data_IF_948494022110
#
_entry.id   IF_948494022110
#
_cell.length_a   1.000
_cell.length_b   1.000
_cell.length_c   1.000
_cell.angle_alpha   90.00
_cell.angle_beta   90.00
_cell.angle_gamma   90.00
#
_symmetry.space_group_name_H-M   'P 1'
#
loop_
_entity.id
_entity.type
_entity.pdbx_description
1 polymer ?
#
# COMPACT_ATOMS: atom_id res chain seq x y z
N UNK A 1 -11.08 20.57 -12.21
CA UNK A 1 -11.16 19.03 -12.61
C UNK A 1 -11.18 18.24 -11.82
N UNK A 2 -12.03 17.14 -12.08
CA UNK A 2 -12.41 15.98 -11.09
C UNK A 2 -11.33 15.36 -10.55
N UNK A 3 -10.71 15.76 -9.22
CA UNK A 3 -9.58 14.67 -8.77
C UNK A 3 -10.64 13.33 -7.92
N UNK A 4 -9.47 12.25 -9.08
CA UNK A 4 -9.41 11.07 -8.42
C UNK A 4 -9.47 10.76 -6.82
N UNK A 5 -10.12 10.13 -6.32
CA UNK A 5 -9.87 9.92 -4.88
C UNK A 5 -9.23 7.84 -5.09
N UNK A 6 -7.74 8.13 -4.53
CA UNK A 6 -7.34 6.61 -5.10
C UNK A 6 -7.67 5.47 -3.69
N UNK A 7 -8.37 5.60 -2.67
CA UNK A 7 -9.37 4.97 -1.87
C UNK A 7 -10.44 6.06 -1.00
N UNK A 8 -11.43 4.58 -0.65
CA UNK A 8 -12.90 5.09 -0.17
C UNK A 8 -13.00 4.64 1.05
N UNK A 9 -14.09 5.34 1.47
CA UNK A 9 -14.20 5.26 3.38
C UNK A 9 -14.33 3.66 3.76
N UNK A 10 -14.95 2.91 2.63
CA UNK A 10 -15.26 1.39 2.74
C UNK A 10 -13.68 0.87 2.56
N UNK A 11 -12.16 1.22 2.25
CA UNK A 11 -11.24 0.29 2.29
C UNK A 11 -10.33 0.78 3.60
N UNK A 12 -10.71 2.25 4.26
CA UNK A 12 -10.36 2.63 5.36
C UNK A 12 -11.02 1.72 6.58
N UNK A 13 -12.40 1.41 6.33
CA UNK A 13 -13.28 0.76 7.11
C UNK A 13 -12.90 -0.94 7.54
N UNK A 14 -12.32 -1.37 5.95
CA UNK A 14 -12.38 -2.79 5.61
C UNK A 14 -10.61 -3.20 7.06
N UNK A 15 -10.09 -2.10 6.88
CA UNK A 15 -8.45 -1.75 7.21
C UNK A 15 -7.96 -1.78 8.54
N UNK A 16 -9.00 -0.75 9.16
CA UNK A 16 -8.76 -0.23 10.57
C UNK A 16 -9.98 -0.24 11.55
N UNK A 17 -11.13 -0.67 10.71
CA UNK A 17 -12.79 -0.97 11.95
C UNK A 17 -13.13 0.23 12.16
N UNK A 18 -14.29 -0.12 12.32
CA UNK A 18 -15.39 0.88 12.52
C UNK A 18 -15.07 1.53 13.76
N UNK A 19 -15.23 1.22 14.99
CA UNK A 19 -14.33 2.12 16.07
C UNK A 19 -13.00 2.97 15.97
N UNK A 20 -12.32 2.41 15.78
CA UNK A 20 -10.72 3.19 15.37
C UNK A 20 -11.31 4.54 14.87
N UNK A 21 -11.85 4.55 13.48
CA UNK A 21 -12.30 5.41 12.87
C UNK A 21 -13.40 6.46 13.68
N UNK A 22 -14.39 6.02 13.72
CA UNK A 22 -15.13 6.81 14.78
C UNK A 22 -14.63 7.55 15.93
N UNK A 23 -13.22 7.23 16.51
CA UNK A 23 -13.12 7.93 17.28
C UNK A 23 -11.61 9.05 17.00
N UNK A 24 -11.05 8.33 15.44
CA UNK A 24 -10.27 9.66 14.69
C UNK A 24 -10.73 10.07 14.02
N UNK A 25 -12.41 10.36 13.88
CA UNK A 25 -13.00 11.15 13.35
C UNK A 25 -14.13 11.83 13.98
N UNK A 26 -14.01 11.47 15.41
CA UNK A 26 -14.18 12.54 16.76
C UNK A 26 -14.16 13.98 17.20
N UNK A 27 -14.85 14.55 16.39
CA UNK A 27 -15.05 15.96 16.20
C UNK A 27 -16.00 16.57 16.67
N UNK A 28 -15.68 18.09 17.72
CA UNK A 28 -16.72 18.41 18.39
C UNK A 28 -17.71 19.12 17.53
N UNK A 29 -17.98 19.14 16.34
CA UNK A 29 -18.80 19.32 15.81
C UNK A 29 -19.57 18.03 14.73
N UNK A 30 -19.13 17.01 15.52
CA UNK A 30 -19.61 15.20 15.08
C UNK A 30 -20.71 14.67 16.03
N UNK A 31 -21.83 13.91 15.73
CA UNK A 31 -22.46 13.05 16.57
C UNK A 31 -21.33 11.88 16.78
N UNK A 32 -21.44 12.19 18.11
CA UNK A 32 -20.45 10.71 19.28
C UNK A 32 -21.12 9.94 19.17
N UNK A 33 -20.16 8.50 18.35
CA UNK A 33 -20.42 7.51 18.15
C UNK A 33 -20.85 6.94 16.45
N UNK A 34 -20.33 8.68 15.62
CA UNK A 34 -21.07 7.97 14.31
C UNK A 34 -19.63 8.05 13.23
N UNK A 35 -19.62 7.50 12.37
CA UNK A 35 -18.12 8.29 11.51
C UNK A 35 -18.62 9.40 10.86
N UNK A 36 -17.70 10.28 11.19
CA UNK A 36 -17.77 11.76 10.18
C UNK A 36 -17.32 11.46 8.98
N UNK A 37 -18.07 10.84 8.02
CA UNK A 37 -17.95 11.05 6.44
C UNK A 37 -17.30 11.86 5.84
N UNK A 38 -18.04 12.87 6.41
CA UNK A 38 -17.41 14.40 5.50
C UNK A 38 -15.84 14.51 5.73
N UNK A 39 -15.46 14.34 7.25
CA UNK A 39 -14.21 14.43 7.53
C UNK A 39 -13.17 13.52 6.89
N UNK A 40 -14.05 12.21 6.74
CA UNK A 40 -13.25 11.21 6.02
C UNK A 40 -12.87 11.05 4.68
N UNK A 41 -13.85 12.13 4.22
CA UNK A 41 -13.76 11.81 2.32
C UNK A 41 -12.68 12.98 2.35
N UNK A 42 -12.61 14.37 3.25
CA UNK A 42 -11.81 15.41 3.04
C UNK A 42 -10.01 14.79 3.31
N UNK A 43 -10.20 14.16 3.84
CA UNK A 43 -8.88 13.38 4.75
C UNK A 43 -8.19 12.57 3.21
N UNK A 44 -9.17 12.03 2.96
CA UNK A 44 -9.21 11.44 1.56
C UNK A 44 -8.60 11.52 0.55
N UNK A 45 -9.19 13.26 0.28
CA UNK A 45 -9.09 13.85 -0.38
C UNK A 45 -7.45 14.82 -0.70
N UNK A 46 -7.31 15.20 0.65
CA UNK A 46 -6.12 15.44 0.45
C UNK A 46 -4.74 14.55 0.41
N UNK A 47 -4.88 13.60 0.68
CA UNK A 47 -3.90 12.55 0.92
C UNK A 47 -3.68 12.34 -1.18
N UNK A 48 -4.80 12.08 -1.68
CA UNK A 48 -4.74 11.88 -2.95
C UNK A 48 -4.29 13.32 -3.51
N UNK A 49 -4.61 14.17 -3.42
CA UNK A 49 -3.96 15.66 -3.87
C UNK A 49 -2.46 15.48 -3.42
N UNK A 50 -1.96 15.00 -2.64
CA UNK A 50 -0.38 14.99 -1.97
C UNK A 50 -0.09 13.88 -3.40
N UNK A 51 -0.56 12.58 -3.19
CA UNK A 51 -0.19 11.73 -4.25
C UNK A 51 -0.09 11.81 -5.72
N UNK A 52 -0.77 12.63 -5.97
CA UNK A 52 -1.15 13.34 -7.72
C UNK A 52 0.15 14.73 -7.44
N UNK A 53 0.63 15.01 -6.55
CA UNK A 53 1.68 16.02 -6.48
C UNK A 53 3.05 15.49 -6.83
N UNK A 54 3.20 14.22 -6.18
CA UNK A 54 4.30 13.04 -6.21
C UNK A 54 4.98 12.61 -8.23
N UNK A 55 3.32 12.24 -8.38
CA UNK A 55 3.23 11.25 -9.65
C UNK A 55 2.65 12.03 -10.92
N UNK A 56 2.74 13.27 -10.61
CA UNK A 56 2.13 14.19 -11.84
C UNK A 56 3.23 14.70 -13.28
N UNK A 57 4.67 14.34 -12.39
CA UNK A 57 5.53 14.35 -13.19
C UNK A 57 6.13 13.39 -14.00
N UNK A 58 5.47 12.26 -14.12
CA UNK A 58 5.52 10.94 -14.44
C UNK A 58 4.88 10.40 -15.01
N UNK A 59 2.85 10.09 -14.53
CA UNK A 59 1.96 9.68 -14.92
C UNK A 59 1.00 10.35 -15.63
N UNK A 60 0.50 10.26 -16.90
CA UNK A 60 -0.75 10.96 -16.88
C UNK A 60 -1.98 11.06 -16.10
N UNK A 61 -2.44 11.61 -15.41
CA UNK A 61 -3.81 11.71 -14.86
C UNK A 61 -5.00 11.68 -15.68
N UNK A 62 -6.20 11.66 -15.23
CA UNK A 62 -6.54 10.80 -14.33
C UNK A 62 -5.77 9.21 -14.43
N UNK A 63 -5.31 8.65 -13.81
CA UNK A 63 -4.78 6.94 -13.70
C UNK A 63 -6.12 6.27 -14.45
N UNK A 64 -6.19 5.41 -14.98
CA UNK A 64 -7.02 4.69 -15.27
C UNK A 64 -7.38 3.20 -15.20
N UNK A 65 -6.07 3.08 -13.84
CA UNK A 65 -5.78 1.74 -12.70
C UNK A 65 -5.12 2.10 -11.89
N UNK A 66 -6.42 2.00 -10.81
CA UNK A 66 -5.34 2.54 -9.33
C UNK A 66 -4.69 1.07 -8.93
N UNK A 67 -3.34 1.46 -8.98
CA UNK A 67 -3.28 -0.31 -7.95
C UNK A 67 -3.20 -0.61 -6.57
N UNK A 68 -3.65 -1.49 -6.05
CA UNK A 68 -3.57 -1.76 -4.22
C UNK A 68 -2.89 -0.86 -3.59
N UNK A 69 -1.27 -0.44 -4.17
CA UNK A 69 -0.50 -0.24 -3.30
C UNK A 69 -0.75 1.44 -3.56
N UNK A 70 -1.41 2.03 -4.03
CA UNK A 70 -1.51 3.67 -3.80
C UNK A 70 -2.89 3.69 -3.02
N UNK A 71 -3.46 2.86 -3.43
CA UNK A 71 -4.86 2.51 -2.18
C UNK A 71 -4.48 2.68 -0.78
N UNK A 72 -3.33 1.59 -0.32
CA UNK A 72 -2.90 1.54 0.94
C UNK A 72 -2.35 2.55 1.09
N UNK A 73 -1.19 3.80 0.67
CA UNK A 73 -0.60 4.62 0.59
C UNK A 73 -1.23 5.69 0.96
N UNK A 74 -2.52 5.72 -0.06
CA UNK A 74 -3.34 7.14 0.26
C UNK A 74 -4.28 6.63 1.83
N UNK A 75 -4.53 5.57 2.68
CA UNK A 75 -4.97 4.91 3.21
C UNK A 75 -4.27 5.46 4.60
N UNK A 76 -3.47 5.04 4.57
CA UNK A 76 -2.03 5.76 5.36
C UNK A 76 -2.11 6.82 5.35
N UNK A 77 -2.13 8.03 4.56
CA UNK A 77 -1.31 9.33 4.48
C UNK A 77 -2.41 9.73 5.10
N UNK A 78 -4.22 9.17 4.77
CA UNK A 78 -5.21 10.10 5.40
C UNK A 78 -5.35 9.86 7.17
N UNK A 79 -4.54 8.53 7.01
CA UNK A 79 -5.02 7.89 8.53
C UNK A 79 -4.01 9.22 9.36
N UNK A 80 -3.02 9.57 8.67
CA UNK A 80 -1.59 10.31 9.17
C UNK A 80 -2.40 11.55 9.51
N UNK A 81 -3.13 12.22 8.22
CA UNK A 81 -4.04 13.63 8.89
C UNK A 81 -4.81 13.74 9.88
N UNK A 82 -6.14 12.62 10.04
CA UNK A 82 -6.75 12.39 10.75
C UNK A 82 -5.87 12.75 12.58
N UNK A 83 -5.16 11.78 12.37
CA UNK A 83 -4.46 11.82 13.62
C UNK A 83 -3.97 13.24 14.47
N UNK A 84 -3.77 14.43 13.18
CA UNK A 84 -3.13 15.68 12.91
C UNK A 84 -2.10 15.91 14.01
N UNK A 85 -1.56 16.72 15.33
CA UNK A 85 -0.80 16.59 16.05
C UNK A 85 -0.58 16.03 16.88
N UNK A 86 -1.44 14.63 17.30
CA UNK A 86 -1.03 13.83 17.82
C UNK A 86 -1.12 12.27 17.42
N UNK A 87 -0.49 12.04 16.49
CA UNK A 87 -0.19 11.01 15.42
C UNK A 87 1.33 10.37 16.10
N UNK A 88 0.66 8.85 16.61
CA UNK A 88 1.60 7.88 17.18
C UNK A 88 2.79 7.82 16.76
N UNK A 89 4.12 7.58 16.99
CA UNK A 89 5.42 7.21 16.38
C UNK A 89 5.07 6.42 15.12
N UNK A 90 3.93 4.99 15.54
CA UNK A 90 3.78 4.54 14.60
C UNK A 90 3.12 4.76 13.30
N UNK A 91 2.16 5.58 13.36
CA UNK A 91 1.45 6.35 12.29
C UNK A 91 2.66 7.38 11.57
N UNK A 92 3.26 8.09 12.06
CA UNK A 92 4.17 8.63 11.47
C UNK A 92 5.45 8.19 10.60
N UNK A 93 5.72 7.08 11.37
CA UNK A 93 6.51 5.76 10.73
C UNK A 93 6.53 5.45 9.47
N UNK A 94 5.01 5.01 9.44
CA UNK A 94 4.58 5.08 8.51
C UNK A 94 4.40 5.83 7.14
N UNK A 95 3.85 6.84 7.62
CA UNK A 95 3.84 8.32 6.92
C UNK A 95 5.21 8.47 6.22
N UNK A 96 5.82 8.37 6.79
CA UNK A 96 7.30 8.81 6.49
C UNK A 96 8.05 7.41 5.37
N UNK A 97 7.19 6.27 5.63
CA UNK A 97 7.74 5.34 4.81
C UNK A 97 6.56 5.44 2.99
N UNK A 98 5.61 5.96 3.57
CA UNK A 98 5.34 6.40 2.09
C UNK A 98 5.82 7.57 1.31
N UNK A 99 5.74 8.30 2.06
CA UNK A 99 6.55 9.52 1.64
C UNK A 99 7.82 9.12 0.47
N UNK A 100 9.02 8.47 1.67
CA UNK A 100 10.02 7.60 0.95
C UNK A 100 9.74 7.18 -0.28
N UNK A 101 8.30 6.32 -0.48
CA UNK A 101 7.88 5.43 -1.60
C UNK A 101 7.42 6.37 -2.39
N UNK A 102 6.68 7.12 -2.59
CA UNK A 102 6.45 8.22 -3.46
C UNK A 102 7.52 9.16 -4.09
N UNK A 103 8.72 9.25 -3.33
CA UNK A 103 9.66 9.79 -3.60
C UNK A 103 10.32 9.09 -4.66
N UNK A 104 10.74 7.90 -4.31
CA UNK A 104 11.46 6.94 -4.95
C UNK A 104 10.56 6.23 -6.35
N UNK A 105 8.96 6.58 -6.08
CA UNK A 105 8.06 6.69 -7.77
C UNK A 105 8.45 7.75 -8.44
N UNK A 106 8.11 8.99 -7.72
CA UNK A 106 8.81 10.34 -8.48
C UNK A 106 10.09 10.28 -9.29
N UNK A 107 11.61 9.62 -9.01
CA UNK A 107 12.63 9.59 -9.27
C UNK A 107 12.53 8.42 -10.30
N UNK A 108 11.62 7.41 -10.07
CA UNK A 108 11.52 6.28 -11.29
C UNK A 108 12.43 5.49 -10.74
N UNK A 109 12.19 5.26 -9.38
CA UNK A 109 13.23 3.78 -8.96
C UNK A 109 12.29 2.68 -8.73
N UNK A 110 10.88 3.32 -8.43
CA UNK A 110 10.11 2.05 -8.07
C UNK A 110 9.27 2.20 -9.04
N UNK A 111 8.55 1.37 -9.73
CA UNK A 111 7.56 1.23 -10.92
C UNK A 111 6.41 1.09 -10.30
N UNK A 112 5.40 1.74 -10.51
CA UNK A 112 3.60 1.36 -9.72
C UNK A 112 3.26 -0.24 -10.32
N UNK A 113 3.98 -0.72 -10.80
CA UNK A 113 3.49 -1.78 -12.39
C UNK A 113 2.32 -1.55 -13.30
N UNK A 114 2.08 -0.33 -12.66
CA UNK A 114 1.29 0.25 -14.41
C UNK A 114 1.97 0.03 -15.75
N UNK A 115 1.93 -0.63 -16.39
CA UNK A 115 2.87 -1.10 -17.51
C UNK A 115 3.27 -0.14 -18.34
N UNK A 116 4.43 0.47 -18.58
CA UNK A 116 5.15 1.36 -19.35
C UNK A 116 5.76 -0.22 -19.39
N UNK A 117 5.38 -1.07 -20.58
CA UNK A 117 6.46 -1.95 -21.27
C UNK A 117 6.96 -2.64 -20.04
N UNK A 118 5.95 -4.19 -20.68
CA UNK A 118 6.42 -5.16 -20.67
C UNK A 118 7.05 -6.27 -19.94
N UNK A 119 7.54 -5.72 -18.82
CA UNK A 119 8.16 -6.68 -17.93
C UNK A 119 7.38 -6.71 -16.53
N UNK A 120 6.67 -7.72 -16.51
CA UNK A 120 5.90 -8.41 -15.39
C UNK A 120 6.72 -8.27 -14.05
N UNK A 121 6.99 -7.42 -12.91
CA UNK A 121 7.39 -7.64 -11.34
C UNK A 121 6.77 -8.64 -10.88
N UNK A 122 7.31 -10.31 -11.53
CA UNK A 122 7.26 -11.54 -10.95
C UNK A 122 7.30 -11.18 -9.44
N UNK A 123 6.25 -10.84 -8.68
CA UNK A 123 5.73 -11.34 -7.28
C UNK A 123 5.35 -13.13 -7.23
N UNK A 124 5.82 -13.76 -7.88
CA UNK A 124 5.71 -15.24 -7.95
C UNK A 124 7.08 -15.69 -6.97
N UNK A 125 6.47 -16.07 -5.98
CA UNK A 125 7.56 -17.24 -5.14
C UNK A 125 8.73 -17.33 -5.11
N UNK A 126 8.95 -16.49 -3.76
CA UNK A 126 10.26 -17.23 -2.90
C UNK A 126 10.27 -18.43 -3.10
N UNK A 127 9.95 -19.74 -3.62
CA UNK A 127 9.77 -21.12 -3.89
C UNK A 127 11.67 -21.01 -3.22
N UNK A 128 12.38 -21.17 -2.58
CA UNK A 128 13.26 -21.43 -2.25
C UNK A 128 13.05 -23.69 -2.60
N UNK A 129 13.21 -23.62 -3.79
CA UNK A 129 13.36 -25.08 -4.09
C UNK A 129 15.00 -25.32 -3.47
N UNK A 130 14.58 -26.36 -2.33
CA UNK A 130 15.71 -26.86 -1.86
C UNK A 130 16.13 -28.51 -2.45
N UNK A 131 16.71 -28.38 -3.48
CA UNK A 131 16.69 -29.91 -4.28
C UNK A 131 17.44 -30.05 -3.59
N UNK A 132 17.19 -31.63 -2.55
CA UNK A 132 18.66 -31.98 -1.72
C UNK A 132 18.70 -33.03 -2.99
N UNK A 133 19.98 -33.21 -3.29
CA UNK A 133 20.67 -33.66 -4.04
C UNK A 133 20.41 -35.29 -3.07
N UNK A 134 20.39 -36.39 -4.34
CA UNK A 134 19.56 -37.52 -3.78
C UNK A 134 20.83 -38.28 -3.23
N UNK A 135 20.29 -38.68 -1.80
CA UNK A 135 21.39 -39.35 -0.75
C UNK A 135 22.00 -40.89 -1.53
N UNK A 136 23.32 -40.32 -1.64
CA UNK A 136 24.35 -40.96 -2.07
C UNK A 136 25.03 -42.27 -1.13
N UNK A 137 23.61 -43.33 -0.72
CA UNK A 137 23.97 -44.72 -0.64
C UNK A 137 23.48 -45.29 -1.25
N UNK A 138 24.41 -45.49 -2.53
CA UNK A 138 24.45 -47.33 -3.08
C UNK A 138 24.56 -47.84 -2.47
N UNK A 139 23.83 -48.68 -1.77
CA UNK A 139 23.62 -50.22 -1.82
C UNK A 139 22.62 -51.44 -2.77
N UNK A 140 22.38 -50.77 -3.77
CA UNK A 140 21.87 -52.07 -4.56
C UNK A 140 22.17 -52.48 -6.17
N UNK A 141 23.12 -52.07 -6.47
CA UNK A 141 23.86 -52.49 -7.79
C UNK A 141 25.64 -52.84 -7.54
N UNK A 142 25.92 -53.78 -6.73
CA UNK A 142 26.99 -54.87 -6.53
C UNK A 142 26.03 -56.09 -6.73
N UNK A 143 25.93 -56.80 -8.27
CA UNK A 143 25.95 -57.87 -8.73
C UNK A 143 27.82 -57.91 -9.04
N UNK A 144 27.97 -59.36 -8.44
CA UNK A 144 29.42 -59.93 -9.42
C UNK A 144 30.45 -59.12 -8.69
N UNK A 145 31.37 -59.87 -8.52
CA UNK A 145 32.81 -60.71 -8.99
C UNK A 145 32.95 -61.79 -8.65
N UNK A 146 33.62 -62.66 -8.73
CA UNK A 146 33.76 -63.78 -8.59
C UNK A 146 33.84 -64.69 -7.34
#
# INVERSE_FOLDING_TARGET
>A
MAQVMYATPDNMLSRFGEQDLTLLTEREDSVPGEINLALLEQALSDASAEIDGYIAGRYVLPLTTVPAVLERNCCDIARYFLYGDKAPEQVEKRYAAVVKFLTAVSKGDISLGLATTGETADQSELVISIESAGSVFGRKSAKGFI
#
